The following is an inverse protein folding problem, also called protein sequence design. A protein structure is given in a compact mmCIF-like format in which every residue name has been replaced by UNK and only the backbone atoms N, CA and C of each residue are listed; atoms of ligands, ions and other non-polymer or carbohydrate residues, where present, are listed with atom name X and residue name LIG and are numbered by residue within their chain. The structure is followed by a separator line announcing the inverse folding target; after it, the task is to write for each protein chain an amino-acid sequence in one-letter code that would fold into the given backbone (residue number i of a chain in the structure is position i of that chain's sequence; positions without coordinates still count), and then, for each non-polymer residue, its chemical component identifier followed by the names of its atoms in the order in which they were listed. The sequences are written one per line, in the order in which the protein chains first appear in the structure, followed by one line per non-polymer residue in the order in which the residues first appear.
data_IF_545087092644
#
_entry.id   IF_545087092644
#
_cell.length_a   1.000
_cell.length_b   1.000
_cell.length_c   1.000
_cell.angle_alpha   90.00
_cell.angle_beta   90.00
_cell.angle_gamma   90.00
#
_symmetry.space_group_name_H-M   'P 1'
#
loop_
_entity.id
_entity.type
_entity.pdbx_description
1 polymer ?
#
# COMPACT_ATOMS: atom_id res chain seq x y z
N UNK A 1 14.90 11.14 10.12
CA UNK A 1 16.02 11.86 10.61
C UNK A 1 16.66 12.56 8.93
N UNK A 2 16.59 11.71 8.00
CA UNK A 2 16.61 11.83 6.60
C UNK A 2 16.06 13.08 5.67
N UNK A 3 14.44 13.24 6.46
CA UNK A 3 13.37 13.88 6.02
C UNK A 3 13.36 15.35 6.54
N UNK A 4 14.86 15.57 7.52
CA UNK A 4 14.53 16.60 8.47
C UNK A 4 15.63 17.60 7.56
N UNK A 5 16.09 17.24 6.69
CA UNK A 5 16.86 18.33 5.52
C UNK A 5 16.23 19.45 4.78
N UNK A 6 16.64 20.79 4.79
CA UNK A 6 15.60 21.22 3.96
C UNK A 6 16.08 21.18 2.50
N UNK A 7 15.85 22.13 1.49
CA UNK A 7 16.16 21.78 0.21
C UNK A 7 18.02 22.34 0.12
N UNK A 8 17.73 23.41 0.73
CA UNK A 8 19.08 23.95 0.88
C UNK A 8 20.11 23.28 1.50
N UNK A 9 20.10 22.18 2.36
CA UNK A 9 21.22 21.77 3.15
C UNK A 9 20.99 20.17 2.48
N UNK A 10 20.11 19.40 1.87
CA UNK A 10 20.41 18.63 0.61
C UNK A 10 20.93 19.31 -0.21
N UNK A 11 20.72 19.78 -0.96
CA UNK A 11 21.73 21.04 -2.03
C UNK A 11 22.91 20.90 -2.02
N UNK A 12 23.18 21.23 -0.90
CA UNK A 12 24.82 21.75 -0.32
C UNK A 12 25.29 20.56 0.03
N UNK A 13 24.68 19.15 0.27
CA UNK A 13 25.55 18.02 0.33
C UNK A 13 25.78 17.18 -0.90
N UNK A 14 24.42 17.63 -1.64
CA UNK A 14 24.77 16.73 -3.39
C UNK A 14 26.35 17.19 -4.27
N UNK A 15 25.90 18.97 -3.40
CA UNK A 15 27.31 19.31 -4.27
C UNK A 15 28.52 19.56 -3.91
N UNK A 16 28.64 19.30 -2.28
CA UNK A 16 29.63 18.47 -1.50
C UNK A 16 30.37 17.20 -1.94
N UNK A 17 29.29 16.12 -2.42
CA UNK A 17 29.15 14.64 -2.48
C UNK A 17 30.48 14.99 -4.11
N UNK A 18 29.56 15.93 -4.65
CA UNK A 18 30.17 16.40 -6.47
C UNK A 18 31.57 16.69 -5.93
N UNK A 19 31.89 17.97 -5.03
CA UNK A 19 33.20 18.20 -5.48
C UNK A 19 34.08 16.94 -4.92
N UNK A 20 33.99 16.22 -3.35
CA UNK A 20 34.85 15.07 -3.34
C UNK A 20 35.54 14.51 -4.39
N UNK A 21 34.64 14.19 -5.24
CA UNK A 21 34.15 13.22 -6.71
C UNK A 21 35.09 13.33 -7.28
N UNK A 22 35.44 15.42 -7.05
CA UNK A 22 36.24 15.84 -8.50
C UNK A 22 37.46 16.38 -7.04
N UNK A 23 37.90 15.41 -6.52
CA UNK A 23 38.95 15.93 -5.31
C UNK A 23 39.26 17.53 -4.76
N UNK A 24 38.05 17.95 -5.14
CA UNK A 24 37.72 19.20 -4.49
C UNK A 24 37.33 19.76 -3.05
N UNK A 25 38.25 20.66 -2.33
CA UNK A 25 38.14 20.94 -0.97
C UNK A 25 36.41 21.65 -0.85
N UNK A 26 35.65 21.39 0.29
CA UNK A 26 34.24 21.98 0.02
C UNK A 26 33.90 22.74 1.51
N UNK A 27 33.66 23.59 1.94
CA UNK A 27 33.03 24.59 3.19
C UNK A 27 32.19 23.72 3.68
N UNK A 28 32.33 23.37 5.24
CA UNK A 28 31.31 22.96 6.26
C UNK A 28 29.85 23.44 5.93
N UNK A 29 29.23 22.45 5.88
CA UNK A 29 28.25 22.66 5.43
C UNK A 29 27.22 22.73 7.28
N UNK A 30 26.23 24.16 7.37
CA UNK A 30 26.05 24.50 8.31
C UNK A 30 25.03 24.19 8.41
N UNK A 31 23.89 23.06 9.51
CA UNK A 31 22.85 22.75 9.75
C UNK A 31 21.79 23.37 9.98
N UNK A 32 21.12 24.25 9.91
CA UNK A 32 20.12 25.08 10.85
C UNK A 32 19.32 24.38 11.25
N UNK A 33 18.72 24.94 12.50
CA UNK A 33 17.62 24.46 12.93
C UNK A 33 16.44 24.49 12.22
N UNK A 34 15.73 22.87 12.00
CA UNK A 34 14.45 22.71 11.41
C UNK A 34 13.32 23.21 12.02
N UNK A 35 12.55 23.75 11.37
CA UNK A 35 10.81 24.12 11.79
C UNK A 35 10.34 22.33 11.56
N UNK A 36 9.70 22.51 12.43
CA UNK A 36 8.63 21.14 12.29
C UNK A 36 8.38 20.74 11.19
N UNK A 37 8.61 19.36 10.72
CA UNK A 37 8.01 18.77 9.17
C UNK A 37 6.23 18.57 9.89
N UNK A 38 5.69 19.38 8.65
CA UNK A 38 4.26 18.81 8.67
C UNK A 38 3.76 17.55 7.86
N UNK A 39 3.16 16.58 8.24
CA UNK A 39 2.66 15.53 7.63
C UNK A 39 2.37 15.38 5.92
N UNK A 40 1.42 16.44 5.48
CA UNK A 40 1.64 16.88 4.38
C UNK A 40 2.84 17.31 3.63
N UNK A 41 4.00 17.78 4.52
CA UNK A 41 5.10 18.12 3.74
C UNK A 41 5.94 16.78 3.78
N UNK A 42 5.96 15.86 4.52
CA UNK A 42 6.47 14.54 4.30
C UNK A 42 5.82 13.22 3.69
N UNK A 43 4.70 13.50 3.11
CA UNK A 43 3.80 12.87 1.70
C UNK A 43 4.13 13.49 0.60
N UNK A 44 4.08 14.71 0.69
CA UNK A 44 4.83 15.58 -0.84
C UNK A 44 5.94 15.14 -1.09
N UNK A 45 7.20 15.28 -0.34
CA UNK A 45 8.38 15.09 -0.15
C UNK A 45 8.09 13.23 -1.27
N UNK A 46 7.52 12.62 -0.31
CA UNK A 46 7.64 11.04 -0.79
C UNK A 46 7.05 10.71 -1.70
N UNK A 47 5.95 11.82 -2.22
CA UNK A 47 5.56 11.43 -3.79
C UNK A 47 6.66 11.55 -4.85
N UNK A 48 6.78 12.16 -4.90
CA UNK A 48 7.99 12.83 -5.59
C UNK A 48 9.55 11.97 -5.77
N UNK A 49 9.67 11.23 -4.11
CA UNK A 49 11.15 10.37 -4.17
C UNK A 49 10.10 9.66 -5.16
N UNK A 50 9.14 8.78 -4.84
CA UNK A 50 8.30 7.68 -5.06
C UNK A 50 8.06 7.46 -7.13
N UNK A 51 7.71 8.61 -7.23
CA UNK A 51 7.52 9.31 -8.51
C UNK A 51 9.23 9.19 -9.59
N UNK A 52 9.99 9.50 -9.45
CA UNK A 52 11.25 9.65 -9.79
C UNK A 52 11.95 8.12 -9.67
N UNK A 53 11.15 7.34 -8.41
CA UNK A 53 12.10 5.82 -8.08
C UNK A 53 11.19 5.23 -9.62
N UNK A 54 9.83 5.36 -9.91
CA UNK A 54 9.02 4.66 -10.93
C UNK A 54 9.52 4.87 -12.38
N UNK A 55 9.96 6.07 -12.53
CA UNK A 55 10.50 6.59 -13.81
C UNK A 55 12.02 5.43 -13.84
N UNK A 56 12.66 5.10 -13.12
CA UNK A 56 14.10 4.65 -12.96
C UNK A 56 12.95 2.58 -13.31
N UNK A 57 12.51 2.70 -12.68
CA UNK A 57 11.68 1.02 -12.72
C UNK A 57 11.00 0.62 -13.92
N UNK A 58 10.64 1.88 -14.75
CA UNK A 58 10.39 1.56 -16.00
C UNK A 58 11.30 1.08 -16.84
N UNK A 59 12.48 2.35 -16.60
CA UNK A 59 13.50 1.97 -17.62
C UNK A 59 14.09 0.01 -17.78
N UNK A 60 14.43 -0.20 -16.21
CA UNK A 60 14.09 -1.66 -15.86
C UNK A 60 13.52 -2.43 -16.39
N UNK A 61 12.76 -2.48 -16.30
CA UNK A 61 11.21 -3.08 -17.01
C UNK A 61 11.14 -3.23 -18.41
N UNK A 62 11.80 -1.72 -19.11
CA UNK A 62 11.82 -1.95 -20.51
C UNK A 62 12.96 -2.72 -21.12
N UNK A 63 14.35 -2.87 -20.38
CA UNK A 63 14.90 -4.06 -20.89
C UNK A 63 15.21 -5.25 -20.38
N UNK A 64 14.03 -5.26 -19.41
CA UNK A 64 13.39 -6.73 -19.24
C UNK A 64 13.01 -7.23 -20.34
N UNK A 65 11.80 -6.33 -20.47
CA UNK A 65 10.77 -7.27 -21.68
C UNK A 65 11.83 -7.01 -22.99
N UNK A 66 12.49 -6.06 -23.09
CA UNK A 66 13.38 -6.26 -24.40
C UNK A 66 14.43 -7.47 -24.57
N UNK A 67 15.07 -7.85 -23.57
CA UNK A 67 15.61 -9.03 -22.97
C UNK A 67 14.89 -10.28 -23.15
N UNK A 68 13.45 -9.90 -22.71
CA UNK A 68 12.26 -11.51 -23.19
C UNK A 68 11.98 -11.39 -24.38
N UNK A 69 11.75 -10.22 -24.93
CA UNK A 69 11.90 -10.35 -26.32
C UNK A 69 12.53 -11.00 -27.10
N UNK A 70 13.86 -11.22 -27.04
CA UNK A 70 15.24 -11.94 -27.51
C UNK A 70 14.59 -13.22 -27.50
N UNK A 71 14.49 -13.29 -26.00
CA UNK A 71 14.98 -14.89 -25.87
C UNK A 71 13.79 -15.72 -25.77
N UNK A 72 12.55 -15.40 -25.88
CA UNK A 72 11.13 -15.93 -25.48
C UNK A 72 9.97 -15.00 -25.95
N UNK A 73 10.51 -14.93 -27.61
CA UNK A 73 9.82 -14.19 -28.48
C UNK A 73 8.20 -14.66 -28.46
N UNK A 74 7.81 -15.95 -28.16
CA UNK A 74 6.20 -16.09 -27.87
C UNK A 74 5.68 -15.55 -27.10
N UNK A 75 6.36 -15.72 -25.28
CA UNK A 75 6.03 -16.06 -24.40
C UNK A 75 6.22 -14.43 -23.56
N UNK A 76 6.92 -13.63 -24.18
CA UNK A 76 7.26 -12.44 -23.38
C UNK A 76 5.93 -11.41 -23.24
N UNK A 77 4.79 -11.65 -23.84
CA UNK A 77 3.77 -10.95 -23.83
C UNK A 77 2.80 -11.25 -22.89
N UNK A 78 2.85 -13.14 -22.49
CA UNK A 78 2.62 -12.98 -21.07
C UNK A 78 3.11 -12.55 -20.10
N UNK A 79 4.38 -11.63 -20.05
CA UNK A 79 5.35 -11.77 -18.41
C UNK A 79 4.46 -10.29 -17.98
N UNK A 80 4.19 -10.17 -16.84
CA UNK A 80 4.16 -8.62 -16.73
C UNK A 80 5.34 -8.26 -15.49
N UNK A 81 6.26 -7.37 -16.07
CA UNK A 81 7.46 -6.85 -14.99
C UNK A 81 7.31 -7.01 -13.31
N UNK A 82 7.65 -7.60 -12.50
CA UNK A 82 7.36 -7.17 -10.88
C UNK A 82 8.68 -7.69 -10.25
N UNK A 83 9.86 -6.95 -10.47
CA UNK A 83 10.81 -7.01 -10.03
C UNK A 83 10.46 -6.57 -8.62
N UNK A 84 10.85 -5.13 -8.90
CA UNK A 84 11.12 -4.35 -7.88
C UNK A 84 9.51 -3.40 -7.37
N UNK A 85 8.91 -3.25 -6.19
CA UNK A 85 8.08 -2.88 -5.58
C UNK A 85 8.52 -1.94 -4.27
N UNK A 86 7.85 -0.79 -4.60
CA UNK A 86 8.23 0.49 -3.46
C UNK A 86 6.60 0.64 -2.10
N UNK A 87 7.30 1.01 -1.11
CA UNK A 87 6.04 1.29 -0.13
C UNK A 87 6.79 2.25 0.38
N UNK A 88 5.42 2.88 1.37
CA UNK A 88 5.77 3.98 2.03
C UNK A 88 4.51 3.87 3.17
N UNK A 89 5.23 4.23 4.79
CA UNK A 89 4.04 4.62 5.46
C UNK A 89 4.25 5.97 6.18
N UNK A 90 3.97 6.76 5.18
CA UNK A 90 4.14 8.18 5.98
C UNK A 90 2.22 8.17 5.36
N UNK A 91 1.98 8.72 6.84
CA UNK A 91 0.33 8.90 7.51
C UNK A 91 0.38 7.89 7.76
N UNK A 92 0.75 6.54 7.92
CA UNK A 92 0.09 5.27 8.47
C UNK A 92 1.52 4.54 9.75
N UNK A 93 2.33 5.09 10.16
CA UNK A 93 2.88 4.94 11.41
C UNK A 93 2.76 5.34 12.21
N UNK A 94 2.06 4.67 13.30
CA UNK A 94 1.31 4.80 14.18
C UNK A 94 2.28 5.05 15.45
N UNK A 95 3.54 4.21 15.06
CA UNK A 95 4.31 3.95 16.16
C UNK A 95 5.32 4.84 16.42
N UNK A 96 4.91 5.62 17.81
CA UNK A 96 5.14 7.05 18.53
C UNK A 96 4.56 7.91 17.89
N UNK A 97 3.70 8.41 16.79
CA UNK A 97 3.40 9.25 16.59
C UNK A 97 1.67 9.57 16.94
N UNK A 98 1.44 10.66 17.66
CA UNK A 98 -0.02 11.10 18.17
C UNK A 98 -0.56 12.41 17.01
N UNK A 99 0.02 12.53 15.46
CA UNK A 99 0.20 13.39 14.90
C UNK A 99 -0.96 13.14 13.98
N UNK A 100 -1.23 11.43 13.52
CA UNK A 100 -1.45 11.09 12.22
C UNK A 100 -3.44 10.95 12.77
N UNK A 101 -3.95 11.19 12.25
CA UNK A 101 -5.62 10.68 11.86
C UNK A 101 -5.89 10.20 10.80
N UNK A 102 -7.04 9.51 10.75
CA UNK A 102 -7.13 8.46 9.63
C UNK A 102 -8.10 8.88 8.46
N UNK A 103 -8.27 10.49 8.42
CA UNK A 103 -8.90 11.44 7.69
C UNK A 103 -7.60 12.04 6.59
N UNK A 104 -6.84 12.28 7.75
CA UNK A 104 -5.09 12.47 6.62
C UNK A 104 -4.66 11.65 5.83
N UNK A 105 -4.38 10.26 6.68
CA UNK A 105 -4.60 9.03 5.78
C UNK A 105 -5.35 8.62 4.91
N UNK A 106 -6.47 8.38 4.86
CA UNK A 106 -7.31 8.38 4.21
C UNK A 106 -7.51 9.70 2.37
N UNK A 107 -7.44 10.62 3.36
CA UNK A 107 -6.69 11.96 2.27
C UNK A 107 -5.86 11.50 0.99
N UNK A 108 -4.71 11.44 2.08
CA UNK A 108 -3.26 10.94 1.40
C UNK A 108 -3.55 10.24 0.14
N UNK A 109 -4.23 8.45 0.88
CA UNK A 109 -3.96 7.43 -0.27
C UNK A 109 -5.22 7.96 -1.49
N UNK A 110 -6.33 8.93 -1.67
CA UNK A 110 -7.18 9.24 -2.44
C UNK A 110 -6.08 10.15 -3.50
N UNK A 111 -5.20 11.15 -2.53
CA UNK A 111 -4.30 12.27 -3.52
C UNK A 111 -3.27 11.29 -4.51
N UNK A 112 -3.09 10.20 -3.79
CA UNK A 112 -2.32 9.16 -4.27
C UNK A 112 -3.09 8.35 -5.87
N UNK A 113 -4.08 8.25 -4.96
CA UNK A 113 -5.13 7.68 -6.61
C UNK A 113 -5.04 8.59 -7.55
N UNK A 114 -5.41 10.11 -7.14
CA UNK A 114 -5.60 10.96 -8.35
C UNK A 114 -4.34 11.51 -9.10
N UNK A 115 -2.97 11.38 -8.42
CA UNK A 115 -1.92 11.43 -9.13
C UNK A 115 -1.50 9.98 -10.03
N UNK A 116 -2.15 9.23 -9.90
CA UNK A 116 -1.52 7.86 -10.58
C UNK A 116 -2.66 7.93 -11.58
N UNK A 117 -4.37 7.95 -11.42
CA UNK A 117 -4.82 8.31 -12.58
C UNK A 117 -4.29 9.47 -13.83
N UNK A 118 -3.54 10.86 -13.40
CA UNK A 118 -3.40 11.22 -14.44
C UNK A 118 -2.45 10.64 -14.88
N UNK A 119 -1.03 10.06 -14.02
CA UNK A 119 0.08 10.05 -14.84
C UNK A 119 -0.49 8.20 -15.97
N UNK A 120 -1.40 7.62 -15.35
CA UNK A 120 -2.22 6.76 -16.55
C UNK A 120 -2.19 7.17 -17.53
N UNK A 121 -2.98 8.48 -17.26
CA UNK A 121 -4.21 8.89 -18.74
C UNK A 121 -3.13 9.77 -19.59
N UNK A 122 -1.51 9.96 -19.30
CA UNK A 122 -0.30 10.73 -20.29
C UNK A 122 -0.10 9.16 -20.82
N UNK A 123 0.24 8.04 -19.79
CA UNK A 123 0.90 7.10 -20.45
C UNK A 123 -0.27 6.62 -21.10
N UNK A 124 -1.52 6.52 -21.39
CA UNK A 124 -1.81 6.15 -22.58
C UNK A 124 -2.44 7.09 -23.76
N UNK A 125 -2.18 8.04 -23.63
CA UNK A 125 -2.23 8.86 -24.66
C UNK A 125 -0.68 8.55 -25.30
N UNK A 126 0.24 8.39 -24.51
CA UNK A 126 1.32 8.46 -25.17
C UNK A 126 1.58 6.82 -26.68
N UNK A 127 0.40 6.36 -26.15
CA UNK A 127 0.18 5.21 -26.83
C UNK A 127 -0.24 5.54 -28.33
N UNK A 128 -1.30 6.09 -28.51
CA UNK A 128 -1.52 6.81 -29.60
C UNK A 128 -0.90 7.07 -31.21
N UNK A 129 0.51 7.50 -30.77
CA UNK A 129 1.12 7.45 -31.57
C UNK A 129 2.01 6.26 -32.08
N UNK A 130 1.54 5.08 -31.93
CA UNK A 130 1.29 3.69 -33.05
C UNK A 130 -0.24 3.58 -33.76
N UNK A 131 -0.02 3.30 -35.11
CA UNK A 131 -1.20 3.56 -35.86
C UNK A 131 -1.81 2.03 -35.79
N UNK A 132 -3.22 2.28 -35.22
CA UNK A 132 -3.42 0.92 -35.09
C UNK A 132 -5.54 1.21 -34.27
N UNK A 133 -6.11 0.64 -35.34
CA UNK A 133 -7.66 1.56 -34.98
C UNK A 133 -7.84 0.41 -33.71
N UNK A 134 -8.05 -0.59 -34.18
CA UNK A 134 -8.47 -1.32 -33.23
C UNK A 134 -7.84 -1.24 -31.40
N UNK A 135 -6.74 -1.12 -31.34
CA UNK A 135 -6.03 -0.57 -30.27
C UNK A 135 -6.32 0.63 -29.60
N UNK A 136 -6.82 1.84 -30.43
CA UNK A 136 -6.94 3.36 -30.84
C UNK A 136 -8.62 2.96 -29.61
N UNK A 137 -9.06 2.14 -30.57
CA UNK A 137 -10.99 2.43 -29.64
C UNK A 137 -10.92 1.52 -28.53
N UNK A 138 -9.90 0.65 -28.06
CA UNK A 138 -10.23 0.18 -26.83
C UNK A 138 -9.29 1.06 -25.66
N UNK A 139 -7.92 2.09 -26.43
CA UNK A 139 -7.74 3.05 -25.75
C UNK A 139 -8.49 3.85 -25.35
N UNK A 140 -9.27 4.51 -25.86
CA UNK A 140 -10.43 5.57 -25.97
C UNK A 140 -11.04 5.18 -25.03
N UNK A 141 -11.76 3.58 -24.44
CA UNK A 141 -12.42 2.90 -23.75
C UNK A 141 -11.66 3.55 -21.98
N UNK A 142 -10.39 3.00 -22.45
CA UNK A 142 -9.79 3.34 -21.31
C UNK A 142 -9.73 4.49 -20.75
N UNK A 143 -9.48 5.16 -21.55
CA UNK A 143 -8.97 7.21 -21.43
C UNK A 143 -10.47 7.30 -20.78
N UNK A 144 -12.20 7.44 -21.06
CA UNK A 144 -13.03 7.32 -20.75
C UNK A 144 -13.41 7.27 -19.58
N UNK A 145 -12.74 5.78 -18.92
CA UNK A 145 -12.88 5.34 -17.70
C UNK A 145 -11.94 5.86 -16.80
N UNK A 146 -10.83 6.41 -16.98
CA UNK A 146 -9.82 7.30 -16.02
C UNK A 146 -10.86 8.86 -16.18
N UNK A 147 -11.20 9.04 -17.08
CA UNK A 147 -12.13 10.35 -16.90
C UNK A 147 -12.73 10.45 -15.75
N UNK A 148 -13.97 9.32 -15.77
CA UNK A 148 -14.93 9.20 -14.79
C UNK A 148 -14.03 9.22 -13.47
N UNK A 149 -13.65 7.82 -13.06
CA UNK A 149 -12.52 7.88 -11.80
C UNK A 149 -12.10 8.88 -11.51
N UNK A 150 -11.35 9.61 -12.42
CA UNK A 150 -10.74 11.47 -11.79
C UNK A 150 -11.87 11.78 -11.09
N UNK A 151 -13.07 11.99 -11.87
CA UNK A 151 -14.52 13.04 -11.42
C UNK A 151 -15.06 12.60 -9.99
N UNK A 152 -14.83 11.31 -10.08
CA UNK A 152 -15.20 10.40 -8.72
C UNK A 152 -14.33 10.73 -7.24
N UNK A 153 -13.05 10.71 -7.53
CA UNK A 153 -12.30 11.09 -7.18
C UNK A 153 -12.01 12.50 -6.67
N UNK A 154 -12.09 13.45 -7.58
CA UNK A 154 -12.04 14.66 -7.28
C UNK A 154 -13.33 14.71 -6.15
N UNK A 155 -14.86 14.59 -6.54
CA UNK A 155 -15.28 14.61 -5.46
C UNK A 155 -15.43 13.92 -4.07
N UNK A 156 -15.03 12.44 -4.05
CA UNK A 156 -14.60 11.93 -2.77
C UNK A 156 -13.44 12.32 -1.83
N UNK A 157 -12.30 13.26 -2.49
CA UNK A 157 -11.36 14.19 -1.98
C UNK A 157 -12.04 15.26 -1.45
N UNK A 158 -12.72 15.86 -1.95
CA UNK A 158 -13.75 16.97 -1.28
C UNK A 158 -14.72 16.91 0.44
N UNK A 159 -15.22 15.59 -0.09
CA UNK A 159 -16.23 15.04 0.82
C UNK A 159 -15.27 15.02 1.95
N UNK A 160 -14.30 14.18 2.23
CA UNK A 160 -13.23 14.29 3.56
C UNK A 160 -12.69 15.10 3.57
N UNK A 161 -12.37 16.18 3.36
CA UNK A 161 -12.15 17.64 3.32
C UNK A 161 -12.83 18.10 4.34
N UNK A 162 -14.44 17.98 3.62
CA UNK A 162 -15.59 18.49 4.71
C UNK A 162 -15.33 18.15 6.04
N UNK A 163 -15.09 16.55 6.54
CA UNK A 163 -15.23 16.41 7.21
C UNK A 163 -16.89 15.82 8.03
N UNK A 164 -17.32 15.90 6.81
CA UNK A 164 -18.74 15.91 7.49
C UNK A 164 -19.68 14.36 7.16
N UNK A 165 -19.51 13.74 8.63
CA UNK A 165 -20.03 12.11 8.43
C UNK A 165 -21.40 11.96 8.12
N UNK A 166 -22.24 12.80 7.86
CA UNK A 166 -23.27 12.40 7.04
C UNK A 166 -23.77 12.52 5.78
N UNK A 167 -22.49 13.34 4.97
CA UNK A 167 -22.21 13.29 3.65
C UNK A 167 -21.65 12.26 2.99
N UNK A 168 -20.18 11.54 4.22
CA UNK A 168 -19.66 10.58 3.94
C UNK A 168 -20.93 9.01 4.18
N UNK A 169 -21.50 9.28 4.92
CA UNK A 169 -22.72 8.12 4.97
C UNK A 169 -23.49 7.86 3.60
N UNK A 170 -24.15 9.58 3.26
CA UNK A 170 -24.69 9.19 1.76
C UNK A 170 -23.97 9.01 0.62
N UNK A 171 -22.67 8.79 0.60
CA UNK A 171 -21.65 8.74 0.00
C UNK A 171 -21.89 7.08 -0.15
N UNK A 172 -21.34 6.24 1.42
CA UNK A 172 -21.39 4.83 1.27
C UNK A 172 -22.56 4.13 0.74
N UNK A 173 -23.62 4.90 1.08
CA UNK A 173 -25.03 3.88 0.68
C UNK A 173 -24.69 3.93 -1.02
N UNK A 174 -24.39 5.21 -1.75
CA UNK A 174 -24.55 5.47 -3.22
C UNK A 174 -23.22 4.25 -3.52
N UNK A 175 -22.81 4.53 -2.97
CA UNK A 175 -21.04 3.74 -3.83
C UNK A 175 -21.75 2.19 -3.58
N UNK A 176 -22.70 2.08 -2.73
CA UNK A 176 -22.88 0.39 -2.23
C UNK A 176 -23.71 0.24 -3.71
N UNK A 177 -24.61 1.00 -4.66
CA UNK A 177 -25.61 0.49 -5.52
C UNK A 177 -24.95 0.67 -6.79
N UNK A 178 -23.75 0.81 -6.58
CA UNK A 178 -22.82 0.97 -8.05
C UNK A 178 -22.34 -0.55 -7.79
N UNK A 179 -22.97 -1.45 -8.81
CA UNK A 179 -22.61 -3.10 -9.33
C UNK A 179 -21.10 -2.81 -9.93
N UNK A 180 -20.30 -1.70 -10.31
CA UNK A 180 -19.69 -1.81 -11.20
C UNK A 180 -17.86 -1.87 -10.56
N UNK A 181 -17.43 -3.06 -10.99
CA UNK A 181 -16.18 -3.61 -10.47
C UNK A 181 -15.22 -2.94 -11.16
N UNK A 182 -14.98 -2.77 -12.32
CA UNK A 182 -14.30 -1.67 -12.76
C UNK A 182 -13.40 -0.36 -11.78
N UNK A 183 -13.97 -0.39 -10.49
CA UNK A 183 -13.08 0.49 -9.80
C UNK A 183 -12.21 0.45 -9.30
N UNK A 184 -11.59 -0.99 -9.34
CA UNK A 184 -9.82 -1.01 -8.87
C UNK A 184 -9.28 -0.68 -10.15
N UNK A 185 -8.14 -1.00 -10.12
CA UNK A 185 -6.77 -1.06 -10.46
C UNK A 185 -6.09 -1.86 -11.79
N UNK A 186 -6.90 -3.22 -10.98
CA UNK A 186 -7.04 -4.49 -11.73
C UNK A 186 -7.88 -4.63 -13.30
N UNK A 187 -8.39 -3.61 -13.32
CA UNK A 187 -9.16 -3.48 -14.60
C UNK A 187 -8.67 -3.12 -15.82
N UNK A 188 -7.37 -2.00 -15.45
CA UNK A 188 -6.59 -1.67 -16.52
C UNK A 188 -5.28 -2.47 -17.09
N UNK A 189 -4.71 -3.06 -15.57
CA UNK A 189 -3.82 -4.31 -15.52
C UNK A 189 -4.48 -5.01 -16.79
N UNK A 190 -4.92 -5.73 -17.05
CA UNK A 190 -6.33 -6.46 -17.54
C UNK A 190 -6.04 -6.01 -18.90
N UNK A 191 -6.59 -5.01 -19.26
CA UNK A 191 -7.22 -4.22 -20.69
C UNK A 191 -5.42 -4.54 -20.95
N UNK A 192 -5.03 -3.59 -20.47
CA UNK A 192 -3.92 -3.11 -21.62
C UNK A 192 -3.11 -4.43 -21.60
N UNK A 193 -2.75 -5.65 -20.68
CA UNK A 193 -2.30 -6.87 -21.05
C UNK A 193 -2.67 -7.07 -22.02
N UNK A 194 -3.87 -7.63 -22.19
CA UNK A 194 -4.66 -8.41 -23.33
C UNK A 194 -4.42 -7.53 -24.71
N UNK A 195 -4.45 -6.45 -25.06
CA UNK A 195 -3.81 -5.37 -25.90
C UNK A 195 -3.14 -5.71 -26.38
N UNK A 196 -1.36 -5.68 -25.34
CA UNK A 196 -0.17 -5.85 -25.65
C UNK A 196 0.24 -7.48 -26.23
N UNK A 197 -0.68 -8.66 -25.74
CA UNK A 197 -0.94 -9.91 -26.59
C UNK A 197 -1.51 -9.61 -27.67
N UNK A 198 -2.53 -8.87 -27.98
CA UNK A 198 -2.98 -9.03 -29.47
C UNK A 198 -2.46 -7.64 -30.30
N UNK A 199 -1.42 -6.87 -29.86
CA UNK A 199 -0.27 -6.38 -30.38
C UNK A 199 0.40 -6.72 -31.51
N UNK A 200 0.61 -6.47 -32.81
CA UNK A 200 1.42 -7.14 -33.66
C UNK A 200 3.01 -5.87 -33.54
N UNK A 201 2.90 -5.02 -33.56
CA UNK A 201 3.87 -3.89 -33.14
C UNK A 201 4.93 -4.12 -31.72
N UNK A 202 5.94 -4.57 -32.07
CA UNK A 202 6.64 -5.37 -30.46
C UNK A 202 6.70 -4.07 -29.44
N UNK A 203 7.16 -2.93 -30.09
CA UNK A 203 7.22 -1.89 -29.19
C UNK A 203 6.14 -1.32 -28.63
N UNK A 204 4.91 -1.35 -29.49
CA UNK A 204 3.19 -1.06 -28.56
C UNK A 204 3.45 -2.06 -27.59
N UNK A 205 3.47 -3.68 -28.23
CA UNK A 205 3.44 -4.36 -26.74
C UNK A 205 4.14 -4.27 -25.48
N UNK A 206 5.37 -3.69 -25.31
CA UNK A 206 6.75 -3.19 -24.38
C UNK A 206 5.57 -1.85 -23.80
N UNK A 207 5.56 -0.82 -24.23
CA UNK A 207 4.99 -0.06 -24.08
C UNK A 207 3.57 -0.07 -23.05
N UNK A 208 2.74 -0.81 -23.44
CA UNK A 208 1.70 -1.45 -22.73
C UNK A 208 1.92 -2.34 -21.82
N UNK A 209 2.69 -3.75 -21.86
CA UNK A 209 3.39 -4.11 -20.63
C UNK A 209 4.17 -3.03 -19.51
N UNK A 210 4.31 -1.93 -20.15
CA UNK A 210 5.31 -1.34 -18.72
C UNK A 210 4.28 -0.82 -18.34
N UNK A 211 3.36 -0.07 -18.85
CA UNK A 211 2.09 0.94 -18.25
C UNK A 211 1.31 0.00 -17.20
N UNK A 212 1.15 -1.62 -17.84
CA UNK A 212 0.32 -2.47 -17.12
C UNK A 212 1.36 -2.75 -15.25
N UNK A 213 2.25 -2.78 -15.92
CA UNK A 213 3.52 -3.38 -14.97
C UNK A 213 3.56 -2.30 -14.32
N UNK A 214 3.53 -1.37 -14.03
CA UNK A 214 3.24 0.00 -13.26
C UNK A 214 1.76 0.36 -12.30
N UNK A 215 0.71 0.04 -12.88
CA UNK A 215 -0.70 -0.33 -12.43
C UNK A 215 -0.33 -1.86 -11.53
N UNK A 216 -0.37 -2.65 -12.34
CA UNK A 216 0.00 -3.87 -11.17
C UNK A 216 0.70 -3.71 -9.90
N UNK A 217 2.00 -3.12 -10.11
CA UNK A 217 2.64 -3.14 -8.79
C UNK A 217 2.48 -2.22 -8.35
N UNK A 218 1.69 -1.25 -7.86
CA UNK A 218 1.51 -0.14 -6.70
C UNK A 218 -0.54 0.28 -7.15
N UNK A 219 -0.87 -0.53 -7.82
CA UNK A 219 -2.45 -0.13 -7.69
C UNK A 219 -2.80 1.57 -8.12
N UNK A 220 -3.68 1.63 -7.67
CA UNK A 220 -4.16 3.48 -7.44
C UNK A 220 -3.71 3.96 -6.09
N UNK A 221 -2.41 3.84 -6.28
CA UNK A 221 -1.27 4.67 -5.33
C UNK A 221 -0.02 5.13 -5.83
N UNK A 222 0.99 5.62 -5.34
CA UNK A 222 2.38 5.93 -5.02
C UNK A 222 3.26 4.13 -4.97
N UNK A 223 2.59 3.53 -4.29
CA UNK A 223 3.11 2.30 -3.46
C UNK A 223 2.67 1.30 -2.76
N UNK A 224 3.27 0.15 -2.23
CA UNK A 224 2.25 -0.90 -1.21
C UNK A 224 2.04 0.36 0.11
N UNK A 225 1.22 0.34 0.71
CA UNK A 225 0.94 0.96 2.32
C UNK A 225 1.29 0.28 3.26
N UNK A 226 2.85 0.72 3.84
CA UNK A 226 2.48 -0.14 5.25
C UNK A 226 2.55 0.85 6.39
N UNK A 227 0.89 -0.29 6.98
CA UNK A 227 0.75 0.22 8.32
C UNK A 227 2.06 -0.03 9.45
N UNK A 228 2.00 0.67 10.08
CA UNK A 228 2.87 0.46 11.56
C UNK A 228 2.12 0.84 12.76
N UNK A 229 2.21 -0.13 13.80
CA UNK A 229 1.84 -0.21 15.24
C UNK A 229 2.24 -0.43 16.05
N UNK A 230 2.35 -0.63 17.36
CA UNK A 230 3.59 -1.71 17.97
C UNK A 230 2.39 -2.92 18.60
N UNK A 231 2.93 -3.96 19.14
CA UNK A 231 2.36 -4.91 19.92
C UNK A 231 1.41 -4.14 20.95
N UNK A 232 1.72 -3.07 21.53
CA UNK A 232 1.05 -3.05 23.25
C UNK A 232 -0.38 -2.44 22.37
N UNK A 233 -0.41 -1.31 21.49
CA UNK A 233 -1.35 -0.73 20.92
C UNK A 233 -2.46 -1.94 20.61
N UNK A 234 -1.77 -3.20 19.80
CA UNK A 234 -2.47 -4.34 19.25
C UNK A 234 -3.32 -5.16 20.56
N UNK A 235 -2.59 -5.48 21.62
CA UNK A 235 -3.14 -6.17 22.70
C UNK A 235 -4.13 -5.03 23.41
N UNK A 236 -4.06 -3.67 23.78
CA UNK A 236 -5.05 -2.86 24.32
C UNK A 236 -6.53 -2.84 23.10
N UNK A 237 -5.79 -2.76 21.77
CA UNK A 237 -7.33 -3.47 21.11
C UNK A 237 -7.87 -5.04 21.26
N UNK A 238 -6.94 -5.49 21.69
CA UNK A 238 -7.98 -7.03 21.99
C UNK A 238 -8.80 -7.32 23.46
N UNK A 239 -8.35 -6.15 24.33
CA UNK A 239 -8.39 -6.33 25.84
C UNK A 239 -10.31 -6.35 25.71
N UNK A 240 -11.01 -5.67 24.77
CA UNK A 240 -12.99 -5.64 24.97
C UNK A 240 -12.90 -7.19 24.82
N UNK A 241 -12.23 -7.76 24.03
CA UNK A 241 -12.52 -9.51 23.24
C UNK A 241 -11.71 -10.69 23.94
N UNK A 242 -10.64 -10.18 24.84
CA UNK A 242 -9.70 -11.11 25.55
C UNK A 242 -8.77 -10.85 26.13
N UNK A 243 -8.64 -11.44 27.37
CA UNK A 243 -7.11 -10.32 27.95
C UNK A 243 -6.24 -11.36 27.69
N UNK A 244 -5.46 -10.99 26.94
CA UNK A 244 -3.79 -12.16 26.86
C UNK A 244 -2.65 -11.71 28.01
N UNK A 245 -2.68 -12.79 28.69
CA UNK A 245 -1.23 -12.97 29.90
C UNK A 245 -0.30 -12.99 29.28
N UNK A 246 0.70 -11.66 29.20
CA UNK A 246 2.06 -11.75 28.72
C UNK A 246 2.75 -12.53 29.51
N UNK A 247 2.41 -13.46 30.16
CA UNK A 247 3.45 -14.36 31.29
C UNK A 247 3.65 -16.00 30.56
N UNK A 248 4.65 -16.56 30.35
CA UNK A 248 5.19 -17.25 29.57
C UNK A 248 4.42 -18.47 30.00
N UNK A 249 3.57 -18.83 30.57
CA UNK A 249 3.15 -19.77 31.56
C UNK A 249 1.60 -20.24 30.75
N UNK A 250 0.60 -19.50 30.07
CA UNK A 250 -0.49 -19.52 29.65
C UNK A 250 -0.69 -19.53 28.13
N UNK A 251 1.05 -19.15 27.50
CA UNK A 251 1.12 -18.71 25.78
C UNK A 251 0.43 -20.04 25.25
N UNK A 252 0.01 -21.17 25.39
CA UNK A 252 -0.49 -22.11 24.59
C UNK A 252 -2.11 -22.06 24.46
N UNK A 253 -2.59 -21.68 25.77
CA UNK A 253 -3.67 -21.59 26.24
C UNK A 253 -4.75 -20.29 25.55
N UNK A 254 -3.46 -19.29 25.67
CA UNK A 254 -4.10 -17.89 24.40
C UNK A 254 -4.35 -18.00 23.46
N UNK A 255 -3.00 -18.59 22.57
CA UNK A 255 -3.15 -19.11 21.57
C UNK A 255 -4.49 -19.93 20.49
N UNK A 256 -4.36 -20.69 21.20
CA UNK A 256 -6.01 -22.31 21.61
C UNK A 256 -7.25 -21.20 21.38
N UNK A 257 -7.07 -19.98 22.49
CA UNK A 257 -8.46 -19.68 22.38
C UNK A 257 -8.22 -18.51 21.92
N UNK A 258 -7.48 -17.46 21.02
CA UNK A 258 -7.77 -16.66 19.71
C UNK A 258 -7.48 -17.38 18.87
N UNK A 259 -6.84 -18.97 18.20
CA UNK A 259 -7.51 -19.81 17.22
C UNK A 259 -9.26 -19.84 16.94
N UNK A 260 -9.51 -20.33 18.04
CA UNK A 260 -10.87 -20.72 18.12
C UNK A 260 -11.90 -19.18 17.95
N UNK A 261 -11.42 -17.95 18.71
CA UNK A 261 -12.30 -16.75 18.06
C UNK A 261 -11.73 -16.60 16.93
N UNK A 262 -10.80 -16.64 15.76
CA UNK A 262 -10.08 -16.22 14.76
C UNK A 262 -11.09 -17.48 13.76
N UNK A 263 -11.63 -18.67 14.35
CA UNK A 263 -12.60 -19.38 13.21
C UNK A 263 -13.91 -19.08 13.20
N UNK A 264 -14.38 -18.50 14.31
CA UNK A 264 -15.72 -18.40 14.72
C UNK A 264 -15.92 -16.83 14.37
N UNK A 265 -14.89 -15.97 13.87
CA UNK A 265 -15.57 -14.75 13.80
C UNK A 265 -16.00 -14.09 12.09
N UNK A 266 -16.93 -13.75 12.62
CA UNK A 266 -17.72 -12.89 11.02
C UNK A 266 -16.92 -11.61 10.98
N UNK A 267 -17.03 -11.36 9.44
CA UNK A 267 -16.64 -10.47 9.55
C UNK A 267 -17.81 -9.38 8.75
N UNK A 268 -17.41 -8.01 9.27
CA UNK A 268 -18.22 -6.98 9.58
C UNK A 268 -17.77 -6.35 8.56
N UNK A 269 -18.99 -5.04 8.06
CA UNK A 269 -18.83 -4.00 6.97
C UNK A 269 -18.57 -2.38 8.41
N UNK A 270 -17.32 -2.20 7.47
CA UNK A 270 -17.19 -0.54 8.18
C UNK A 270 -17.22 0.64 7.67
N UNK A 271 -18.11 1.16 8.44
CA UNK A 271 -17.86 2.92 7.85
C UNK A 271 -17.38 3.80 8.37
N UNK A 272 -17.75 4.75 7.70
CA UNK A 272 -16.97 5.82 8.33
C UNK A 272 -17.57 6.54 9.59
N UNK A 273 -18.23 6.17 9.90
CA UNK A 273 -18.60 6.56 11.67
C UNK A 273 -18.16 5.53 12.77
N UNK A 274 -18.61 4.12 12.05
CA UNK A 274 -17.49 2.90 12.86
C UNK A 274 -15.59 3.40 13.25
N UNK A 275 -15.06 3.81 12.13
CA UNK A 275 -13.55 4.41 12.62
C UNK A 275 -13.63 5.93 12.96
N UNK A 276 -14.37 6.36 12.92
CA UNK A 276 -14.71 7.82 13.57
C UNK A 276 -14.74 7.78 15.44
N UNK A 277 -15.77 6.82 15.79
CA UNK A 277 -16.07 6.17 16.92
C UNK A 277 -15.02 5.64 17.64
N UNK A 278 -14.28 4.36 16.96
CA UNK A 278 -13.61 3.72 17.55
C UNK A 278 -11.73 4.40 18.28
N UNK A 279 -12.14 4.39 19.41
CA UNK A 279 -10.77 4.94 20.31
C UNK A 279 -9.14 4.50 20.51
N UNK A 280 -9.79 3.11 19.72
CA UNK A 280 -8.31 2.03 20.04
C UNK A 280 -7.53 2.42 18.60
N UNK A 281 -6.28 2.74 18.89
CA UNK A 281 -5.43 3.16 17.64
C UNK A 281 -4.98 2.02 16.73
N UNK A 282 -5.29 0.93 17.24
CA UNK A 282 -4.91 -0.38 15.85
C UNK A 282 -6.01 -1.11 15.49
N UNK A 283 -7.02 -1.15 16.08
CA UNK A 283 -8.58 -1.29 15.75
C UNK A 283 -8.65 0.01 14.63
N UNK A 284 -8.37 1.10 14.84
CA UNK A 284 -8.79 2.48 13.99
C UNK A 284 -8.22 2.30 12.55
N UNK A 285 -6.68 1.82 12.60
CA UNK A 285 -6.09 1.81 11.58
C UNK A 285 -6.40 0.47 10.85
N UNK A 286 -6.52 -0.36 11.44
CA UNK A 286 -7.07 -1.82 10.33
C UNK A 286 -8.66 -1.62 9.96
N UNK A 287 -9.59 -0.58 10.54
CA UNK A 287 -10.74 -0.36 10.04
C UNK A 287 -10.58 0.70 8.87
N UNK A 288 -9.52 1.26 8.79
CA UNK A 288 -8.86 2.85 7.69
C UNK A 288 -8.49 1.35 6.41
N UNK A 289 -7.58 0.82 6.79
CA UNK A 289 -7.11 -0.76 5.74
C UNK A 289 -8.70 -0.68 5.07
N UNK A 290 -9.62 -1.63 5.99
CA UNK A 290 -10.52 -2.02 5.42
C UNK A 290 -11.59 -1.21 4.39
N UNK A 291 -11.12 0.46 4.92
CA UNK A 291 -11.99 1.61 4.10
C UNK A 291 -11.43 1.86 2.79
N UNK A 292 -9.93 1.47 2.95
CA UNK A 292 -9.19 1.74 1.64
C UNK A 292 -9.39 1.03 0.58
N UNK A 293 -9.40 -0.06 1.13
CA UNK A 293 -9.34 -1.41 -0.02
C UNK A 293 -11.03 -1.58 -0.44
N UNK A 294 -12.51 -1.08 -0.04
CA UNK A 294 -13.26 -0.92 -0.16
C UNK A 294 -13.38 0.62 -1.03
N UNK A 295 -12.74 1.26 -0.92
CA UNK A 295 -13.26 2.68 -1.71
C UNK A 295 -12.05 3.40 -2.60
N UNK A 296 -11.20 3.05 -2.23
CA UNK A 296 -10.02 3.29 -3.38
C UNK A 296 -9.95 2.10 -4.12
N UNK A 297 -8.59 0.86 -3.65
CA UNK A 297 -8.18 -0.30 -4.53
C UNK A 297 -7.84 -1.20 -3.50
N UNK A 298 -8.38 -2.31 -3.80
CA UNK A 298 -8.04 -3.76 -3.66
C UNK A 298 -7.41 -4.53 -4.30
N UNK A 299 -6.39 -3.96 -5.18
CA UNK A 299 -5.63 -4.94 -6.28
C UNK A 299 -4.38 -5.12 -5.60
N UNK A 300 -3.56 -4.24 -4.53
CA UNK A 300 -2.44 -4.36 -3.93
C UNK A 300 -2.68 -4.55 -2.62
N UNK A 301 -1.82 -5.41 -1.95
CA UNK A 301 -1.91 -5.72 -0.28
C UNK A 301 -1.92 -4.71 -0.04
N UNK A 302 -2.36 -4.28 1.60
CA UNK A 302 -1.61 -3.52 2.70
C UNK A 302 -0.47 -4.62 3.42
N UNK A 303 0.78 -3.85 3.77
CA UNK A 303 1.27 -4.65 4.87
C UNK A 303 1.73 -4.05 6.04
N UNK A 304 0.86 -4.59 7.39
CA UNK A 304 0.89 -4.14 8.54
C UNK A 304 2.40 -4.89 9.28
N UNK A 305 2.92 -3.87 9.79
CA UNK A 305 4.24 -4.22 10.59
C UNK A 305 4.20 -3.86 11.64
N UNK A 306 4.05 -5.11 12.69
CA UNK A 306 4.04 -4.45 14.12
C UNK A 306 5.15 -4.81 14.82
N UNK A 307 5.51 -3.33 15.64
CA UNK A 307 6.66 -2.68 15.91
C UNK A 307 6.17 -3.77 17.61
N UNK A 308 7.94 -4.64 18.06
CA UNK A 308 8.14 -4.63 19.64
C UNK A 308 7.18 -5.94 19.48
N UNK A 309 7.23 -7.23 18.33
CA UNK A 309 6.35 -8.35 18.77
C UNK A 309 7.46 -9.36 19.17
N UNK A 310 7.09 -9.81 20.68
CA UNK A 310 8.03 -10.58 21.13
C UNK A 310 6.75 -11.62 21.87
N UNK A 311 5.26 -11.77 21.49
CA UNK A 311 4.82 -12.73 21.63
C UNK A 311 3.53 -13.47 20.50
N UNK A 312 3.39 -14.46 20.06
CA UNK A 312 2.53 -14.79 19.00
C UNK A 312 1.42 -14.73 19.13
N UNK A 313 0.81 -14.68 20.61
CA UNK A 313 -0.49 -13.98 20.21
C UNK A 313 -0.56 -12.70 19.88
N UNK A 314 0.30 -11.74 19.77
CA UNK A 314 0.00 -10.95 18.83
C UNK A 314 -0.10 -10.76 17.56
N UNK A 315 0.86 -11.92 16.51
CA UNK A 315 0.23 -12.10 15.33
C UNK A 315 -1.04 -12.20 15.40
N UNK A 316 -1.59 -13.50 15.81
CA UNK A 316 -2.88 -13.86 15.99
C UNK A 316 -3.93 -12.80 15.99
N UNK A 317 -3.32 -11.98 17.35
CA UNK A 317 -4.69 -10.45 17.59
C UNK A 317 -4.77 -9.88 16.17
N UNK A 318 -3.31 -9.64 15.57
CA UNK A 318 -3.70 -8.92 13.75
C UNK A 318 -4.85 -9.70 13.07
N UNK A 319 -4.39 -11.25 13.09
CA UNK A 319 -5.34 -11.57 12.09
C UNK A 319 -6.59 -11.90 12.50
N UNK A 320 -6.87 -12.30 14.00
CA UNK A 320 -8.73 -11.90 14.22
C UNK A 320 -9.06 -10.72 13.75
N UNK A 321 -8.57 -9.19 13.66
CA UNK A 321 -8.59 -8.21 13.60
C UNK A 321 -8.95 -7.92 11.98
N UNK A 322 -7.78 -8.49 11.39
CA UNK A 322 -7.90 -8.47 9.87
C UNK A 322 -8.96 -9.32 9.04
N UNK A 323 -9.53 -10.42 9.79
CA UNK A 323 -10.71 -11.63 9.69
C UNK A 323 -12.01 -10.69 10.31
N UNK A 324 -12.17 -9.98 11.12
CA UNK A 324 -13.01 -9.31 11.73
C UNK A 324 -13.72 -8.15 10.69
N UNK A 325 -12.67 -7.37 9.95
CA UNK A 325 -12.76 -6.24 9.28
C UNK A 325 -12.99 -6.65 7.73
N UNK A 326 -12.36 -7.92 7.19
CA UNK A 326 -13.01 -8.65 6.25
C UNK A 326 -11.67 -8.46 5.42
N UNK A 327 -10.62 -8.01 5.82
CA UNK A 327 -9.11 -7.74 5.73
C UNK A 327 -7.93 -8.75 5.24
N UNK A 328 -8.61 -9.91 5.82
CA UNK A 328 -7.57 -10.90 6.02
C UNK A 328 -6.99 -11.56 4.60
N UNK A 329 -7.38 -11.01 3.70
CA UNK A 329 -7.03 -11.47 2.38
C UNK A 329 -6.46 -10.65 1.30
N UNK A 330 -6.32 -9.49 2.02
CA UNK A 330 -5.47 -8.03 1.35
C UNK A 330 -4.72 -7.79 2.07
N UNK A 331 -4.59 -8.06 3.53
CA UNK A 331 -3.30 -7.97 4.62
C UNK A 331 -2.19 -8.96 5.12
N UNK A 332 -0.73 -7.98 4.49
CA UNK A 332 0.05 -8.99 5.27
C UNK A 332 0.81 -8.77 6.28
N UNK A 333 0.77 -9.67 7.19
CA UNK A 333 1.01 -9.04 8.69
C UNK A 333 2.69 -9.61 8.86
N UNK A 334 3.18 -8.41 8.55
CA UNK A 334 5.08 -9.04 9.18
C UNK A 334 5.45 -8.32 10.63
N UNK A 335 5.60 -9.23 11.52
CA UNK A 335 6.05 -9.07 13.17
C UNK A 335 7.76 -8.74 13.20
N UNK A 336 8.04 -7.35 13.72
CA UNK A 336 9.40 -6.99 14.01
C UNK A 336 9.81 -7.40 15.02
N UNK A 337 10.92 -8.13 15.02
CA UNK A 337 11.80 -9.02 15.81
C UNK A 337 12.72 -7.82 16.42
N UNK A 338 12.51 -6.79 16.91
CA UNK A 338 13.59 -5.32 17.01
C UNK A 338 13.95 -5.11 18.56
N UNK A 339 13.21 -5.97 19.67
CA UNK A 339 13.71 -6.10 20.95
C UNK A 339 15.15 -7.56 21.14
N UNK A 340 15.74 -7.06 22.16
CA UNK A 340 17.00 -8.08 22.60
C UNK A 340 16.24 -10.14 22.45
N UNK A 341 14.93 -9.66 23.26
CA UNK A 341 14.19 -10.92 23.46
C UNK A 341 13.33 -11.49 22.27
N UNK A 342 12.64 -10.54 21.28
CA UNK A 342 12.53 -11.25 19.83
C UNK A 342 13.01 -11.66 19.16
N UNK A 343 14.80 -10.65 18.93
CA UNK A 343 15.71 -11.54 18.28
C UNK A 343 16.08 -12.84 18.47
N UNK A 344 16.46 -12.84 19.90
CA UNK A 344 16.50 -14.22 20.31
C UNK A 344 15.51 -15.32 19.86
N UNK A 345 13.81 -15.20 20.53
CA UNK A 345 13.16 -15.88 20.29
C UNK A 345 12.14 -15.89 18.79
N UNK A 346 13.00 -15.05 17.68
CA UNK A 346 11.61 -14.75 16.92
C UNK A 346 11.21 -16.30 15.71
N UNK A 347 12.33 -17.41 15.79
CA UNK A 347 11.98 -18.48 15.60
C UNK A 347 10.82 -19.67 16.42
N UNK A 348 10.88 -19.46 17.99
CA UNK A 348 10.39 -20.00 18.47
C UNK A 348 8.49 -19.67 18.39
N UNK A 349 8.56 -18.09 18.45
CA UNK A 349 7.45 -17.15 18.22
C UNK A 349 6.78 -17.68 16.31
N UNK A 350 7.56 -17.48 15.47
CA UNK A 350 7.03 -18.13 14.39
C UNK A 350 6.82 -19.60 14.68
N UNK A 351 7.06 -20.15 14.75
CA UNK A 351 7.05 -21.82 15.09
C UNK A 351 5.59 -21.78 15.94
N UNK A 352 5.18 -21.77 16.99
CA UNK A 352 4.00 -21.33 17.65
C UNK A 352 2.87 -20.95 16.79
N UNK A 353 3.29 -20.31 15.77
CA UNK A 353 2.07 -19.20 15.44
C UNK A 353 1.65 -20.36 14.20
N UNK A 354 2.81 -20.75 13.52
CA UNK A 354 2.23 -21.64 12.17
C UNK A 354 2.17 -23.08 12.87
N UNK A 355 2.08 -23.50 14.11
CA UNK A 355 1.34 -24.20 14.89
C UNK A 355 -0.32 -24.09 14.68
N UNK A 356 -0.38 -23.10 14.41
CA UNK A 356 -2.48 -22.06 14.80
C UNK A 356 -3.14 -22.64 13.12
N UNK A 357 -3.31 -23.52 13.62
CA UNK A 357 -4.15 -23.45 12.34
C UNK A 357 -5.40 -22.46 11.40
N UNK A 358 -5.96 -21.89 11.88
CA UNK A 358 -6.54 -20.51 11.41
C UNK A 358 -5.10 -19.47 10.16
N UNK A 359 -3.97 -19.68 11.01
CA UNK A 359 -2.86 -18.51 10.49
C UNK A 359 -2.41 -19.66 9.17
N UNK A 360 -2.14 -20.96 9.25
CA UNK A 360 -1.82 -21.49 8.14
C UNK A 360 -2.63 -21.68 7.11
N UNK A 361 -3.87 -21.46 7.30
CA UNK A 361 -4.80 -21.18 6.31
C UNK A 361 -4.90 -20.47 5.58
N UNK A 362 -4.33 -19.18 6.14
CA UNK A 362 -4.48 -17.92 6.10
C UNK A 362 -3.18 -17.58 5.19
N UNK A 363 -2.15 -18.13 5.40
CA UNK A 363 -1.07 -17.81 4.63
C UNK A 363 -1.29 -18.79 3.05
N UNK A 364 -1.93 -20.09 3.06
CA UNK A 364 -1.97 -20.94 2.23
C UNK A 364 -3.09 -20.26 0.65
N UNK A 365 -3.94 -19.61 1.72
CA UNK A 365 -5.11 -18.23 0.36
C UNK A 365 -4.24 -17.59 0.10
N UNK A 366 -3.31 -16.92 0.99
CA UNK A 366 -2.38 -16.03 0.49
C UNK A 366 -1.39 -16.22 -0.41
N UNK A 367 -1.15 -17.15 -0.27
CA UNK A 367 0.16 -17.85 -1.07
C UNK A 367 1.41 -17.18 -1.00
N UNK A 368 1.74 -16.40 0.38
CA UNK A 368 2.67 -15.69 0.72
C UNK A 368 2.99 -15.18 2.08
N UNK A 369 3.99 -15.25 2.12
CA UNK A 369 4.39 -14.81 3.87
C UNK A 369 5.40 -13.45 3.63
N UNK A 370 5.23 -12.69 4.99
CA UNK A 370 6.72 -11.62 4.69
C UNK A 370 6.41 -11.48 6.31
#
# INVERSE_FOLDING_TARGET
PTFNLNDKAWNNIVIAGQLIKQNKQFHNIKQRSINKIKLIDEHNAVINAIDNFWNVVNEVNKEVLNLGQKTWPAEFRNFIPSIINCASWVGYDLDGRADINWIDSFYFRLKEKSLMLERLEIQVKNLFKYKSDKIHNELNLILKKIETLKLNTFEFISLIKSNDLNKLTKFEEKFEKIKDQSFNSKFFTLRLTKLAKFSKNKNLSNELLITASEIFNKGFGIGEIHLRFNALQLHNALKGVMDISIASASVRTDLNRLSKLIENVNSQQITFQDIDKEPTTAKRQLMLASLILKYIDNSVPIRLLIAECDHPATILSALYFAKQFGINNSLDISPLFETSNSIERGARILEQVLDCNPFIKNIQNRKRIC
#
